data_IF_958956922168
#
_entry.id   IF_958956922168
#
_cell.length_a   1.000
_cell.length_b   1.000
_cell.length_c   1.000
_cell.angle_alpha   90.00
_cell.angle_beta   90.00
_cell.angle_gamma   90.00
#
_symmetry.space_group_name_H-M   'P 1'
#
loop_
_entity.id
_entity.type
_entity.pdbx_description
1 polymer ?
#
# COMPACT_ATOMS: atom_id res chain seq x y z
N UNK A 1 7.72 0.48 -12.66
CA UNK A 1 7.36 2.12 -12.16
C UNK A 1 8.27 2.08 -11.42
N UNK A 2 8.82 3.70 -11.52
CA UNK A 2 9.56 4.46 -10.19
C UNK A 2 9.25 5.55 -10.26
N UNK A 3 10.37 6.79 -9.47
CA UNK A 3 10.13 8.05 -9.09
C UNK A 3 11.26 8.22 -9.09
N UNK A 4 11.60 9.62 -9.27
CA UNK A 4 12.41 10.36 -8.69
C UNK A 4 12.14 10.95 -7.03
N UNK A 5 13.40 10.28 -6.47
CA UNK A 5 13.06 10.93 -5.17
C UNK A 5 14.60 11.16 -4.56
N UNK A 6 14.41 11.82 -3.45
CA UNK A 6 15.88 12.76 -2.89
C UNK A 6 16.70 11.76 -2.57
N UNK A 7 17.74 12.02 -2.59
CA UNK A 7 18.87 11.18 -1.86
C UNK A 7 18.79 11.10 -0.29
N UNK A 8 18.87 10.15 0.62
CA UNK A 8 18.49 10.40 1.77
C UNK A 8 19.13 9.17 2.73
N UNK A 9 19.06 9.14 3.69
CA UNK A 9 19.35 7.60 4.47
C UNK A 9 18.50 6.52 4.39
N UNK A 10 17.58 6.96 3.86
CA UNK A 10 16.58 5.25 4.69
C UNK A 10 16.35 4.38 3.28
N UNK A 11 16.87 3.30 4.15
CA UNK A 11 16.95 1.87 2.29
C UNK A 11 15.72 1.33 2.61
N UNK A 12 15.09 0.72 1.78
CA UNK A 12 13.54 0.39 1.71
C UNK A 12 13.86 -1.09 0.76
N UNK A 13 13.52 -2.17 1.58
CA UNK A 13 13.28 -3.48 0.57
C UNK A 13 11.75 -3.87 0.66
N UNK A 14 10.91 -4.71 0.04
CA UNK A 14 9.80 -4.57 -0.15
C UNK A 14 9.36 -5.71 -0.96
N UNK A 15 8.59 -6.43 -0.82
CA UNK A 15 7.51 -7.40 -1.84
C UNK A 15 6.48 -6.62 -2.01
N UNK A 16 6.46 -5.50 -2.18
CA UNK A 16 5.24 -4.89 -3.44
C UNK A 16 5.65 -3.83 -3.59
N UNK A 17 5.52 -3.62 -5.28
CA UNK A 17 5.45 -2.71 -6.22
C UNK A 17 5.34 -1.14 -5.51
N UNK A 18 3.42 -1.35 -5.36
CA UNK A 18 3.33 -0.20 -5.19
C UNK A 18 3.49 0.60 -4.07
N UNK A 19 3.83 -0.27 -2.78
CA UNK A 19 3.84 0.20 -1.65
C UNK A 19 5.21 0.75 -1.27
N UNK A 20 6.42 0.07 -2.06
CA UNK A 20 7.68 0.81 -2.05
C UNK A 20 7.18 2.23 -2.66
N UNK A 21 6.38 2.62 -3.76
CA UNK A 21 6.50 3.81 -4.99
C UNK A 21 6.06 4.50 -4.08
N UNK A 22 4.52 4.02 -2.77
CA UNK A 22 4.08 5.26 -1.54
C UNK A 22 5.03 5.27 -0.68
N UNK A 23 5.64 4.92 -0.14
CA UNK A 23 6.72 4.78 0.97
C UNK A 23 7.24 5.36 0.89
N UNK A 24 8.35 5.45 -0.33
CA UNK A 24 9.33 6.45 -1.22
C UNK A 24 9.09 7.96 -1.50
N UNK A 25 7.54 8.03 -1.92
CA UNK A 25 7.26 9.42 -2.00
C UNK A 25 6.67 9.99 -0.88
N UNK A 26 6.12 9.54 -0.15
CA UNK A 26 6.16 9.81 1.18
C UNK A 26 6.91 10.47 2.31
N UNK A 27 8.34 9.75 1.61
CA UNK A 27 9.44 9.71 3.01
C UNK A 27 10.19 11.30 1.91
N UNK A 28 10.04 11.52 0.73
CA UNK A 28 10.50 12.85 -0.12
C UNK A 28 9.65 13.55 0.18
N UNK A 29 8.22 13.97 0.57
CA UNK A 29 6.96 15.00 0.86
C UNK A 29 7.59 15.13 2.39
N UNK A 30 7.97 14.29 3.74
CA UNK A 30 8.16 14.69 4.16
C UNK A 30 9.79 15.05 4.81
N UNK A 31 10.90 15.85 3.28
CA UNK A 31 11.13 16.54 3.42
C UNK A 31 12.91 15.68 3.80
N UNK A 32 12.74 14.18 3.58
CA UNK A 32 13.85 13.54 3.74
C UNK A 32 13.96 12.57 2.27
N UNK A 33 14.82 11.68 2.49
CA UNK A 33 14.97 10.76 1.13
C UNK A 33 15.31 9.39 0.88
N UNK A 34 15.77 8.68 0.14
CA UNK A 34 16.09 7.41 0.35
C UNK A 34 17.76 6.99 -0.24
N UNK A 35 18.40 6.03 0.30
CA UNK A 35 19.70 5.43 -0.17
C UNK A 35 19.36 4.59 -1.34
N UNK A 36 18.12 3.52 -1.51
CA UNK A 36 18.37 2.39 -1.89
C UNK A 36 16.48 2.31 -1.85
N UNK A 37 15.81 1.76 -3.08
CA UNK A 37 14.66 0.88 -3.05
C UNK A 37 14.77 -0.71 -3.63
N UNK A 38 14.70 -1.80 -3.14
CA UNK A 38 14.57 -2.68 -3.50
C UNK A 38 13.46 -3.55 -3.53
N UNK A 39 13.17 -4.32 -4.46
CA UNK A 39 12.02 -4.85 -5.18
C UNK A 39 12.24 -6.50 -5.03
N UNK A 40 11.81 -7.37 -4.17
CA UNK A 40 11.84 -8.19 -4.21
C UNK A 40 10.74 -9.38 -5.28
N UNK A 41 9.73 -8.77 -5.29
CA UNK A 41 8.65 -9.46 -5.98
C UNK A 41 7.56 -10.18 -5.28
N UNK A 42 6.05 -9.92 -5.52
CA UNK A 42 5.29 -10.49 -4.54
C UNK A 42 5.03 -11.28 -3.64
N UNK A 43 5.98 -12.41 -4.19
CA UNK A 43 5.84 -14.09 -3.84
C UNK A 43 6.90 -14.45 -2.74
N UNK A 44 7.46 -13.58 -2.61
CA UNK A 44 8.81 -13.92 -2.10
C UNK A 44 8.79 -14.25 -0.96
N UNK A 45 8.30 -13.56 0.18
CA UNK A 45 7.82 -14.02 1.72
C UNK A 45 6.72 -15.04 1.44
N UNK A 46 6.54 -15.78 0.70
CA UNK A 46 5.82 -17.57 0.69
C UNK A 46 6.69 -18.53 1.19
N UNK A 47 6.06 -19.30 2.11
CA UNK A 47 6.96 -20.35 2.25
C UNK A 47 7.50 -21.08 0.98
N UNK A 48 7.01 -21.55 0.13
CA UNK A 48 7.30 -22.01 -1.64
C UNK A 48 8.71 -21.15 -1.87
N UNK A 49 9.33 -20.07 -1.50
CA UNK A 49 10.30 -18.89 -2.06
C UNK A 49 11.06 -18.71 -1.07
N UNK A 50 10.68 -18.98 0.05
CA UNK A 50 11.73 -18.84 1.44
C UNK A 50 11.59 -17.13 1.76
N UNK A 51 11.74 -16.07 1.16
CA UNK A 51 12.48 -14.82 1.63
C UNK A 51 13.44 -14.53 1.07
N UNK A 52 13.98 -15.29 0.13
CA UNK A 52 15.38 -15.05 -0.38
C UNK A 52 15.81 -13.94 -1.08
N UNK A 53 14.97 -13.07 -1.45
CA UNK A 53 15.32 -11.47 -2.52
C UNK A 53 15.03 -11.01 -1.30
N UNK A 54 14.55 -11.11 -0.33
CA UNK A 54 14.17 -10.42 0.95
C UNK A 54 15.41 -10.31 2.17
N UNK A 55 16.02 -11.15 2.23
CA UNK A 55 16.99 -11.63 3.19
C UNK A 55 18.53 -11.01 2.16
N UNK A 56 17.98 -11.12 0.89
CA UNK A 56 19.43 -10.72 0.40
C UNK A 56 19.58 -8.98 0.02
N UNK A 57 18.26 -8.34 0.22
CA UNK A 57 18.09 -7.14 0.31
C UNK A 57 18.50 -6.19 1.84
N UNK A 58 17.85 -7.22 2.63
CA UNK A 58 18.23 -7.04 4.05
C UNK A 58 19.58 -6.70 4.68
N UNK A 59 20.36 -7.86 3.83
CA UNK A 59 21.69 -8.09 4.49
C UNK A 59 22.58 -6.67 3.32
N UNK A 60 22.00 -5.98 2.06
CA UNK A 60 22.75 -5.28 1.40
C UNK A 60 22.34 -3.90 1.90
N UNK A 61 21.14 -3.97 2.47
CA UNK A 61 21.04 -2.78 3.26
C UNK A 61 21.63 -2.67 4.62
N UNK A 62 22.28 -3.55 5.25
CA UNK A 62 22.50 -3.31 6.73
C UNK A 62 24.09 -3.18 6.38
N UNK A 63 24.77 -3.74 5.24
CA UNK A 63 26.12 -3.31 4.50
C UNK A 63 25.97 -1.86 3.52
N UNK A 64 25.05 -1.09 3.49
CA UNK A 64 25.42 -0.01 2.44
C UNK A 64 25.56 0.98 3.57
N UNK A 65 26.68 1.67 3.70
CA UNK A 65 26.87 2.66 4.26
C UNK A 65 26.21 4.04 4.29
N UNK A 66 25.30 4.51 3.34
CA UNK A 66 24.42 5.24 3.10
C UNK A 66 22.97 5.14 3.73
N UNK A 67 22.87 3.84 4.23
CA UNK A 67 21.60 3.25 4.62
C UNK A 67 21.87 3.63 5.88
N UNK A 68 20.78 4.23 6.83
CA UNK A 68 21.36 4.52 8.16
C UNK A 68 19.86 3.93 8.96
N UNK A 69 18.71 4.00 8.33
CA UNK A 69 17.02 3.01 8.47
C UNK A 69 17.12 2.21 7.30
N UNK A 70 16.46 1.39 7.78
CA UNK A 70 15.79 0.28 6.55
C UNK A 70 13.99 0.03 7.11
N UNK A 71 13.65 0.04 5.83
CA UNK A 71 12.07 -0.11 5.85
C UNK A 71 11.92 -1.19 5.34
N UNK A 72 10.80 -2.05 5.87
CA UNK A 72 10.60 -3.74 5.11
C UNK A 72 9.13 -3.42 4.69
N UNK A 73 8.57 -3.73 3.70
CA UNK A 73 6.93 -3.72 3.22
C UNK A 73 7.18 -5.28 2.76
N UNK A 74 5.61 -5.63 3.21
CA UNK A 74 4.92 -6.69 2.38
C UNK A 74 3.40 -6.14 3.03
N UNK A 75 3.05 -7.29 2.01
CA UNK A 75 1.56 -8.19 2.43
C UNK A 75 1.72 -9.14 3.36
N UNK A 76 1.07 -10.21 4.21
CA UNK A 76 1.44 -11.22 5.29
C UNK A 76 2.31 -11.87 5.00
N UNK A 77 3.66 -11.98 5.40
CA UNK A 77 4.43 -13.34 4.71
C UNK A 77 3.96 -14.91 5.84
N UNK A 78 4.37 -15.73 5.36
CA UNK A 78 4.39 -17.06 6.11
C UNK A 78 5.58 -16.77 7.24
N UNK A 79 4.80 -16.98 8.07
CA UNK A 79 5.41 -17.19 9.52
C UNK A 79 6.74 -17.67 10.31
N UNK A 80 7.16 -18.85 9.13
CA UNK A 80 8.38 -18.68 9.54
C UNK A 80 9.51 -18.29 8.41
N UNK A 81 9.00 -17.62 7.52
CA UNK A 81 9.68 -16.61 6.93
C UNK A 81 9.46 -15.21 7.27
N UNK A 82 8.46 -14.15 8.21
CA UNK A 82 8.30 -13.31 9.01
C UNK A 82 9.65 -13.65 10.12
N UNK A 83 9.78 -14.79 10.80
CA UNK A 83 10.80 -14.72 11.55
C UNK A 83 11.95 -14.64 11.38
N UNK A 84 12.35 -15.09 9.93
CA UNK A 84 13.78 -14.83 9.29
C UNK A 84 14.16 -14.01 9.18
N UNK A 85 13.37 -13.23 8.74
CA UNK A 85 13.34 -11.57 8.20
C UNK A 85 13.44 -10.91 9.82
N UNK A 86 12.64 -10.91 10.19
CA UNK A 86 12.53 -10.23 11.34
C UNK A 86 13.97 -10.27 12.46
N UNK A 87 14.42 -11.47 12.60
CA UNK A 87 16.11 -11.69 13.15
C UNK A 87 17.05 -11.53 12.97
N UNK A 88 16.89 -11.23 10.83
CA UNK A 88 18.10 -10.35 10.71
C UNK A 88 17.79 -8.92 10.89
N UNK A 89 16.77 -8.53 10.76
CA UNK A 89 16.71 -7.58 11.56
C UNK A 89 17.11 -6.40 12.76
N UNK A 90 16.90 -7.79 13.83
CA UNK A 90 16.91 -7.60 14.96
C UNK A 90 18.69 -7.74 15.24
N UNK A 91 19.53 -9.04 14.27
CA UNK A 91 21.03 -8.91 14.75
C UNK A 91 21.75 -8.05 13.87
N UNK A 92 21.20 -7.54 12.90
CA UNK A 92 21.87 -6.45 12.54
C UNK A 92 21.92 -4.71 13.48
N UNK A 93 22.47 -3.40 12.87
CA UNK A 93 22.99 -2.83 13.56
C UNK A 93 22.18 -1.49 13.05
N UNK A 94 21.31 -1.08 12.49
CA UNK A 94 20.87 -0.24 11.52
C UNK A 94 18.88 -0.58 12.21
N UNK A 95 18.27 0.57 12.90
CA UNK A 95 16.86 0.39 13.10
C UNK A 95 16.15 0.53 11.94
N UNK A 96 14.93 -0.24 12.44
CA UNK A 96 14.19 -0.87 11.23
C UNK A 96 12.54 0.07 11.39
N UNK A 97 11.92 0.18 10.63
CA UNK A 97 10.40 0.00 10.26
C UNK A 97 10.15 -0.86 9.75
N UNK A 98 8.79 -1.67 10.05
CA UNK A 98 8.27 -3.16 9.56
C UNK A 98 6.85 -2.44 9.40
N UNK A 99 6.56 -2.96 8.10
CA UNK A 99 5.21 -2.76 7.50
C UNK A 99 4.72 -4.21 6.83
N UNK A 100 4.49 -5.41 8.04
CA UNK A 100 3.31 -6.37 7.56
C UNK A 100 1.91 -5.85 7.29
N UNK A 101 1.26 -5.72 6.44
CA UNK A 101 0.05 -5.24 6.01
C UNK A 101 -1.38 -5.66 6.44
N UNK A 102 -1.84 -5.54 7.28
CA UNK A 102 -2.91 -6.25 8.29
C UNK A 102 -2.27 -7.29 8.89
N UNK A 103 -0.64 -7.69 9.57
CA UNK A 103 0.12 -8.13 10.30
C UNK A 103 -0.37 -7.58 11.57
N UNK A 104 0.12 -8.26 12.85
CA UNK A 104 0.13 -7.67 14.18
C UNK A 104 1.27 -7.58 14.45
N UNK A 105 1.11 -6.17 14.79
CA UNK A 105 2.28 -5.39 15.43
C UNK A 105 3.08 -5.77 16.47
N UNK A 106 2.72 -6.10 17.48
CA UNK A 106 3.33 -6.60 18.62
C UNK A 106 4.35 -8.07 18.10
N UNK A 107 4.53 -8.95 16.53
CA UNK A 107 5.51 -9.40 16.58
C UNK A 107 6.45 -9.00 15.95
N UNK A 108 6.08 -7.86 15.41
CA UNK A 108 7.38 -6.77 15.16
C UNK A 108 7.85 -6.46 16.09
N UNK A 109 7.47 -6.18 16.90
CA UNK A 109 7.87 -5.18 18.47
C UNK A 109 9.34 -6.30 19.01
N UNK A 110 8.53 -7.34 19.27
CA UNK A 110 9.58 -8.50 19.82
C UNK A 110 11.01 -9.23 18.92
N UNK A 111 11.13 -8.43 17.94
CA UNK A 111 12.30 -8.61 17.49
C UNK A 111 12.83 -6.99 17.21
N UNK A 112 12.73 -5.94 17.82
CA UNK A 112 12.93 -4.85 18.47
C UNK A 112 12.69 -4.05 16.98
N UNK A 113 12.07 -4.39 16.16
CA UNK A 113 11.46 -3.30 15.14
C UNK A 113 10.40 -2.16 15.32
N UNK A 114 10.61 -1.50 14.54
CA UNK A 114 9.33 -0.43 14.86
C UNK A 114 8.55 -0.69 14.06
N UNK A 115 6.83 -1.08 14.15
CA UNK A 115 5.88 -1.54 13.46
C UNK A 115 5.41 -0.41 12.89
N UNK A 116 4.83 -0.35 11.33
CA UNK A 116 4.05 0.28 10.67
C UNK A 116 2.30 0.20 10.74
N UNK A 117 1.41 0.90 11.09
CA UNK A 117 -0.09 1.07 10.67
C UNK A 117 -0.36 0.97 9.61
N UNK A 118 0.00 1.87 8.62
CA UNK A 118 0.29 1.99 7.12
C UNK A 118 0.90 2.37 6.18
N UNK A 119 1.05 2.42 5.01
CA UNK A 119 1.80 2.65 4.04
C UNK A 119 2.53 4.41 5.28
N UNK A 120 1.71 5.23 4.37
CA UNK A 120 1.90 6.77 5.26
C UNK A 120 2.69 6.51 6.44
N UNK A 121 2.15 5.82 7.78
CA UNK A 121 2.73 5.89 9.01
C UNK A 121 4.24 5.08 8.82
N UNK A 122 4.57 4.11 7.85
CA UNK A 122 5.69 3.50 8.24
C UNK A 122 6.47 4.70 7.28
N UNK A 123 6.39 5.74 6.67
CA UNK A 123 7.01 6.24 6.15
C UNK A 123 6.92 7.81 7.38
N UNK A 124 6.50 8.38 7.73
CA UNK A 124 6.06 8.97 9.21
C UNK A 124 7.74 8.13 10.18
N UNK A 125 7.36 7.36 10.48
CA UNK A 125 7.89 6.40 11.29
C UNK A 125 9.73 6.49 10.73
N UNK A 126 9.73 6.30 9.65
CA UNK A 126 11.14 6.10 8.69
C UNK A 126 11.69 7.39 9.03
N UNK A 127 10.93 7.89 8.35
CA UNK A 127 11.40 9.65 8.83
C UNK A 127 12.12 10.03 10.30
N UNK A 128 10.97 10.28 11.16
CA UNK A 128 11.30 10.30 12.56
C UNK A 128 12.63 9.77 12.94
N UNK A 129 13.01 9.11 12.83
CA UNK A 129 14.29 8.22 13.05
C UNK A 129 15.37 8.76 12.36
N UNK A 130 15.22 8.82 11.10
CA UNK A 130 16.40 9.13 9.96
C UNK A 130 16.53 10.58 10.98
N UNK A 131 15.78 11.65 11.61
CA UNK A 131 15.74 13.02 12.04
C UNK A 131 16.34 13.07 13.33
N UNK A 132 16.02 11.80 14.06
CA UNK A 132 16.42 12.10 15.23
C UNK A 132 15.57 12.60 16.21
N UNK A 133 14.30 12.15 15.78
CA UNK A 133 12.93 13.07 16.32
C UNK A 133 11.62 11.91 17.06
N UNK A 134 10.93 12.52 17.69
CA UNK A 134 9.92 11.35 18.69
C UNK A 134 9.53 10.37 17.63
N UNK A 135 9.25 9.05 17.73
CA UNK A 135 8.51 8.25 16.52
C UNK A 135 6.90 8.27 17.16
N UNK A 136 6.09 8.62 16.41
CA UNK A 136 4.80 8.82 16.98
C UNK A 136 3.98 8.27 15.42
N UNK A 137 3.25 7.33 16.02
CA UNK A 137 1.55 6.75 14.99
C UNK A 137 1.21 7.88 14.34
N UNK A 138 1.41 7.68 13.11
CA UNK A 138 0.34 8.97 12.00
C UNK A 138 -0.85 7.97 12.02
N UNK A 139 -1.83 8.59 12.57
CA UNK A 139 -3.02 8.41 12.16
C UNK A 139 -4.09 9.17 11.37
N UNK A 140 -3.99 10.33 11.53
CA UNK A 140 -4.62 11.70 11.08
C UNK A 140 -4.49 12.05 9.68
N UNK A 141 -5.02 12.95 9.41
CA UNK A 141 -5.40 13.46 8.08
C UNK A 141 -4.53 14.84 7.91
N UNK A 142 -3.86 14.88 6.46
CA UNK A 142 -2.60 16.12 6.11
C UNK A 142 -3.28 17.27 5.77
N UNK A 143 -4.89 17.10 5.60
CA UNK A 143 -5.89 18.43 4.98
C UNK A 143 -6.70 18.66 6.05
N UNK A 144 -6.30 20.17 6.31
CA UNK A 144 -6.88 20.75 7.11
C UNK A 144 -9.06 21.22 7.46
N UNK A 145 -10.02 21.43 7.91
CA UNK A 145 -11.05 21.39 7.67
C UNK A 145 -11.98 20.22 7.07
N UNK A 146 -11.14 19.64 7.44
CA UNK A 146 -11.90 17.61 7.10
C UNK A 146 -13.42 17.71 7.52
N UNK A 147 -13.98 18.26 8.52
CA UNK A 147 -15.18 17.95 9.27
C UNK A 147 -16.20 18.93 8.15
N UNK A 148 -15.11 20.08 7.44
CA UNK A 148 -16.44 20.71 6.85
C UNK A 148 -16.37 19.90 5.52
N UNK A 149 -15.69 19.71 5.17
CA UNK A 149 -15.47 19.09 3.72
C UNK A 149 -16.42 17.48 3.76
N UNK A 150 -16.44 16.39 4.79
CA UNK A 150 -17.28 15.42 5.51
C UNK A 150 -18.94 16.36 4.96
N UNK A 151 -18.92 17.32 5.77
CA UNK A 151 -20.37 17.87 5.90
C UNK A 151 -21.07 18.29 4.97
N UNK A 152 -19.97 18.85 4.14
CA UNK A 152 -20.34 19.73 2.61
C UNK A 152 -20.99 18.69 1.64
N UNK A 153 -19.74 17.11 1.22
CA UNK A 153 -19.87 16.33 0.70
C UNK A 153 -20.69 15.14 0.69
N UNK A 154 -21.36 14.97 1.99
CA UNK A 154 -22.31 14.19 2.60
C UNK A 154 -23.44 14.55 2.16
N UNK A 155 -24.11 15.81 2.42
CA UNK A 155 -25.50 17.07 1.66
C UNK A 155 -25.74 16.45 0.51
N UNK A 156 -25.01 15.93 -0.13
CA UNK A 156 -25.09 15.79 -1.82
C UNK A 156 -25.74 14.38 -1.88
N UNK A 157 -25.73 13.61 -1.23
CA UNK A 157 -25.74 12.13 -1.00
C UNK A 157 -27.01 11.77 -1.12
N UNK A 158 -27.83 10.93 -1.15
CA UNK A 158 -29.07 10.83 -1.09
C UNK A 158 -29.43 9.23 -0.23
N UNK A 159 -30.12 9.27 0.46
CA UNK A 159 -30.41 8.21 1.21
C UNK A 159 -30.28 6.40 0.66
N UNK A 160 -30.59 6.61 -1.13
CA UNK A 160 -30.09 5.17 -1.78
C UNK A 160 -28.71 4.93 -1.46
N UNK A 161 -27.66 5.97 -1.96
CA UNK A 161 -26.17 6.21 -2.07
C UNK A 161 -25.51 5.76 -0.61
N UNK A 162 -25.18 4.32 -0.52
CA UNK A 162 -24.60 3.65 0.19
C UNK A 162 -23.34 2.91 0.41
N UNK A 163 -23.23 2.67 -0.86
CA UNK A 163 -21.78 1.86 -1.07
C UNK A 163 -20.76 2.18 -1.66
N UNK A 164 -19.41 2.12 -1.26
CA UNK A 164 -18.02 2.32 -1.72
C UNK A 164 -18.25 1.44 -3.15
N UNK A 165 -16.73 1.89 -3.66
CA UNK A 165 -16.57 1.51 -5.13
C UNK A 165 -14.75 1.67 -5.03
N UNK A 166 -14.34 1.34 -4.80
CA UNK A 166 -12.86 1.29 -5.06
C UNK A 166 -12.50 0.54 -6.26
N UNK A 167 -11.82 1.55 -7.11
CA UNK A 167 -11.06 1.04 -8.65
C UNK A 167 -9.73 1.70 -8.55
N UNK A 168 -8.80 0.62 -7.87
CA UNK A 168 -7.57 0.55 -7.46
C UNK A 168 -6.88 -0.31 -8.90
N UNK A 169 -5.85 0.57 -9.14
CA UNK A 169 -4.42 0.27 -10.09
C UNK A 169 -3.04 -0.64 -9.78
N UNK A 170 -2.93 0.12 -8.34
CA UNK A 170 -1.40 -0.97 -7.36
C UNK A 170 -2.64 -1.49 -6.39
N UNK A 171 -2.56 -2.80 -6.66
CA UNK A 171 -2.45 -3.79 -5.58
C UNK A 171 -2.09 -3.82 -4.54
N UNK A 172 -1.25 -3.42 -3.40
CA UNK A 172 -1.24 -3.35 -1.88
C UNK A 172 -1.35 -2.06 -2.04
N UNK A 173 -2.08 -1.24 -3.45
CA UNK A 173 -3.09 0.12 -2.16
C UNK A 173 -4.51 -0.20 -2.03
N UNK A 174 -4.91 -1.38 -3.10
CA UNK A 174 -6.16 -1.66 -2.79
C UNK A 174 -6.43 -2.62 -1.43
N UNK A 175 -5.18 -3.69 -1.12
CA UNK A 175 -5.26 -4.21 -0.02
C UNK A 175 -5.53 -3.54 1.17
N UNK A 176 -4.58 -1.97 0.73
CA UNK A 176 -4.25 -1.39 2.28
C UNK A 176 -6.06 -0.68 2.54
N UNK A 177 -5.97 -0.08 1.53
CA UNK A 177 -7.66 0.21 1.85
C UNK A 177 -8.96 -0.55 1.77
N UNK A 178 -8.58 -1.93 1.86
CA UNK A 178 -9.57 -2.61 2.10
C UNK A 178 -9.65 -3.05 3.56
N UNK A 179 -8.26 -3.48 4.45
CA UNK A 179 -8.19 -3.39 5.11
C UNK A 179 -8.57 -2.38 6.01
N UNK A 180 -8.40 -0.74 6.12
CA UNK A 180 -8.62 0.46 6.63
C UNK A 180 -10.41 0.42 6.47
N UNK A 181 -10.69 -0.17 5.47
CA UNK A 181 -12.32 0.11 5.23
C UNK A 181 -12.42 -1.01 6.24
N UNK A 182 -12.02 -2.09 6.19
CA UNK A 182 -12.95 -3.63 6.70
C UNK A 182 -13.25 -2.78 8.36
N UNK A 183 -12.64 -2.43 8.50
CA UNK A 183 -12.65 -1.85 10.18
C UNK A 183 -13.52 -0.87 10.52
N UNK A 184 -13.62 -0.46 9.83
CA UNK A 184 -14.47 1.18 9.90
C UNK A 184 -15.68 0.68 9.38
N UNK A 185 -16.15 0.30 8.11
CA UNK A 185 -17.22 -0.33 7.85
C UNK A 185 -17.74 -1.79 7.49
N UNK A 186 -17.13 -2.43 7.60
CA UNK A 186 -17.35 -4.32 7.89
C UNK A 186 -17.23 -5.01 6.61
N UNK A 187 -17.99 -5.61 6.12
CA UNK A 187 -17.80 -6.40 4.78
C UNK A 187 -17.20 -5.81 4.13
N UNK A 188 -16.32 -6.30 3.01
CA UNK A 188 -15.68 -5.50 1.71
C UNK A 188 -15.85 -7.13 0.79
N UNK A 189 -15.83 -7.08 -0.70
CA UNK A 189 -16.03 -7.46 -1.30
C UNK A 189 -14.72 -6.86 -2.60
N UNK A 190 -14.22 -8.65 -3.32
CA UNK A 190 -13.02 -7.80 -4.57
C UNK A 190 -12.67 -8.96 -4.77
N UNK A 191 -11.89 -8.93 -6.06
CA UNK A 191 -11.62 -10.12 -7.13
C UNK A 191 -10.41 -9.92 -5.92
N UNK A 192 -9.55 -9.66 -5.05
CA UNK A 192 -8.54 -9.80 -4.46
C UNK A 192 -8.76 -10.27 -3.06
N UNK A 193 -9.80 -10.61 -2.76
CA UNK A 193 -10.58 -10.48 -1.36
C UNK A 193 -9.48 -10.74 0.06
N UNK A 194 -9.97 -10.14 1.11
CA UNK A 194 -9.06 -10.52 2.34
C UNK A 194 -9.31 -11.68 3.17
N UNK A 195 -10.38 -11.82 3.03
CA UNK A 195 -11.12 -13.26 3.41
C UNK A 195 -12.03 -14.35 2.30
N UNK A 196 -11.89 -15.37 2.15
CA UNK A 196 -13.18 -16.39 1.13
C UNK A 196 -14.27 -15.81 1.29
N UNK A 197 -15.05 -15.13 2.06
CA UNK A 197 -16.23 -14.53 2.15
C UNK A 197 -16.63 -13.10 1.33
N UNK A 198 -15.59 -12.84 1.52
CA UNK A 198 -15.62 -11.12 0.47
C UNK A 198 -15.42 -11.79 -1.17
N UNK A 199 -14.66 -12.86 -1.54
CA UNK A 199 -14.63 -12.87 -2.62
C UNK A 199 -15.92 -12.63 -4.25
N UNK A 200 -15.58 -11.77 -4.81
CA UNK A 200 -16.74 -11.67 -5.94
C UNK A 200 -17.51 -12.72 -6.79
N UNK A 201 -18.51 -13.21 -6.82
CA UNK A 201 -19.12 -14.31 -7.84
C UNK A 201 -18.97 -14.21 -9.33
N UNK A 202 -18.53 -12.60 -9.59
CA UNK A 202 -18.42 -12.51 -10.57
C UNK A 202 -18.03 -10.86 -10.59
N UNK A 203 -16.39 -10.97 -11.26
CA UNK A 203 -15.52 -9.73 -10.66
C UNK A 203 -15.64 -8.85 -11.84
N UNK A 204 -16.56 -8.35 -12.79
CA UNK A 204 -17.05 -7.44 -13.62
C UNK A 204 -18.80 -6.82 -13.10
N UNK A 205 -19.31 -7.14 -11.98
CA UNK A 205 -19.91 -7.01 -11.19
C UNK A 205 -19.73 -6.50 -9.65
N UNK A 206 -19.82 -5.05 -9.18
CA UNK A 206 -19.76 -4.81 -8.05
C UNK A 206 -20.81 -5.62 -7.17
N UNK A 207 -20.75 -5.88 -5.85
CA UNK A 207 -22.02 -6.02 -4.21
C UNK A 207 -21.55 -5.46 -3.34
N UNK A 208 -22.31 -4.29 -3.09
CA UNK A 208 -21.78 -3.22 -1.59
C UNK A 208 -20.75 -2.63 -1.36
N UNK A 209 -20.18 -2.52 -0.51
CA UNK A 209 -18.74 -2.70 -0.73
C UNK A 209 -17.79 -3.12 -1.17
N UNK A 210 -17.56 -2.66 -2.51
CA UNK A 210 -16.60 -3.35 -3.13
C UNK A 210 -15.48 -2.23 -3.79
N UNK A 211 -13.73 -3.26 -3.78
CA UNK A 211 -12.57 -2.75 -3.90
C UNK A 211 -12.19 -3.76 -4.98
N UNK A 212 -11.52 -3.32 -6.66
CA UNK A 212 -11.39 -3.81 -7.13
C UNK A 212 -9.71 -3.23 -7.67
N UNK A 213 -8.74 -4.48 -7.33
CA UNK A 213 -7.53 -4.06 -8.12
C UNK A 213 -7.78 -4.89 -9.37
N UNK A 214 -7.86 -3.33 -10.78
CA UNK A 214 -7.69 -3.84 -11.83
C UNK A 214 -6.18 -3.70 -12.37
N UNK A 215 -5.36 -4.00 -11.18
CA UNK A 215 -4.26 -4.53 -11.93
C UNK A 215 -3.82 -6.20 -11.92
N UNK A 216 -4.83 -6.84 -11.44
CA UNK A 216 -4.66 -8.41 -10.95
C UNK A 216 -4.88 -9.23 -12.70
N UNK A 217 -4.11 -10.21 -12.71
CA UNK A 217 -4.25 -11.46 -13.71
C UNK A 217 -5.51 -11.09 -15.19
N UNK A 218 -6.75 -11.22 -13.96
CA UNK A 218 -8.18 -11.45 -14.57
C UNK A 218 -8.83 -10.18 -14.94
N UNK A 219 -8.42 -9.16 -14.85
CA UNK A 219 -8.63 -7.66 -15.80
C UNK A 219 -7.29 -7.78 -16.50
N UNK A 220 -6.13 -7.33 -16.78
CA UNK A 220 -4.83 -7.35 -17.82
C UNK A 220 -4.53 -9.05 -18.99
N UNK A 221 -5.32 -9.30 -18.90
CA UNK A 221 -5.26 -10.47 -19.91
C UNK A 221 -5.42 -10.11 -21.08
N UNK A 222 -4.21 -10.18 -21.74
CA UNK A 222 -4.70 -9.07 -23.24
C UNK A 222 -4.81 -7.77 -23.46
N UNK A 223 -4.63 -6.99 -21.97
CA UNK A 223 -4.58 -5.67 -21.99
C UNK A 223 -3.76 -4.95 -21.48
N UNK A 224 -3.08 -4.10 -22.04
CA UNK A 224 -2.02 -3.24 -20.64
C UNK A 224 -2.44 -3.38 -19.15
N UNK A 225 -1.36 -3.11 -18.75
CA UNK A 225 -1.74 -2.67 -17.11
C UNK A 225 -2.68 -1.56 -16.88
N UNK A 226 -3.62 -1.29 -16.11
CA UNK A 226 -4.06 0.23 -15.64
C UNK A 226 -3.39 1.37 -15.84
N UNK A 227 -2.17 0.90 -15.16
CA UNK A 227 -0.92 1.87 -14.73
C UNK A 227 -0.71 2.54 -16.00
N UNK A 228 -0.44 1.73 -17.00
CA UNK A 228 0.04 2.48 -18.34
C UNK A 228 -1.24 2.74 -19.09
N UNK A 229 -2.01 1.76 -19.15
CA UNK A 229 -3.40 2.17 -20.29
C UNK A 229 -4.71 2.42 -19.17
N UNK A 230 -5.70 3.88 -18.88
CA UNK A 230 -6.60 3.21 -17.79
C UNK A 230 -7.84 3.37 -18.42
N UNK A 231 -8.13 2.76 -19.78
CA UNK A 231 -9.16 2.58 -20.03
C UNK A 231 -10.13 1.63 -19.59
N UNK A 232 -8.98 0.11 -19.06
CA UNK A 232 -10.33 -0.40 -18.68
C UNK A 232 -10.68 0.29 -16.68
N UNK A 233 -9.99 0.91 -16.31
CA UNK A 233 -10.66 1.72 -15.01
C UNK A 233 -11.78 2.67 -15.86
N UNK A 234 -11.13 3.25 -16.91
CA UNK A 234 -12.90 4.49 -17.65
C UNK A 234 -13.79 3.61 -17.46
N UNK A 235 -14.23 2.57 -18.31
CA UNK A 235 -15.21 1.54 -18.14
C UNK A 235 -16.03 1.45 -17.47
N UNK A 236 -15.04 0.86 -16.08
CA UNK A 236 -15.79 0.20 -14.66
C UNK A 236 -16.11 1.99 -14.44
N UNK A 237 -15.48 2.89 -14.40
CA UNK A 237 -16.24 4.19 -13.61
C UNK A 237 -17.79 4.47 -14.23
N UNK A 238 -17.85 4.23 -15.54
CA UNK A 238 -18.63 4.32 -15.79
C UNK A 238 -19.67 3.35 -16.09
N UNK A 239 -19.51 2.62 -15.43
CA UNK A 239 -20.71 1.00 -15.41
C UNK A 239 -21.05 1.69 -13.46
N UNK A 240 -19.95 2.04 -12.79
CA UNK A 240 -20.18 2.07 -11.15
C UNK A 240 -20.98 3.50 -11.40
N UNK A 241 -20.60 4.44 -11.87
CA UNK A 241 -21.54 5.92 -11.72
C UNK A 241 -23.30 5.58 -11.88
N UNK A 242 -23.58 4.67 -12.95
CA UNK A 242 -24.97 4.05 -13.51
C UNK A 242 -25.49 3.76 -12.21
N UNK A 243 -24.76 2.96 -10.93
CA UNK A 243 -25.27 2.45 -10.22
C UNK A 243 -26.02 3.49 -8.97
N UNK A 244 -27.18 3.32 -8.72
CA UNK A 244 -27.98 4.88 -8.06
C UNK A 244 -27.67 4.48 -6.61
N UNK A 245 -27.11 2.99 -5.79
CA UNK A 245 -26.37 2.63 -4.81
C UNK A 245 -25.30 3.06 -4.26
N UNK A 246 -24.56 3.95 -5.45
CA UNK A 246 -23.00 3.97 -5.01
C UNK A 246 -22.83 5.17 -4.67
N UNK A 247 -21.92 5.60 -3.30
CA UNK A 247 -21.88 6.68 -2.58
C UNK A 247 -20.64 7.43 -2.55
N UNK A 248 -19.63 6.31 -3.15
CA UNK A 248 -18.29 6.99 -2.86
C UNK A 248 -17.40 6.78 -4.06
N UNK A 249 -17.25 6.92 -5.06
CA UNK A 249 -16.19 5.94 -5.90
C UNK A 249 -14.54 6.76 -5.25
N UNK A 250 -13.86 5.73 -4.88
CA UNK A 250 -12.31 6.00 -4.50
C UNK A 250 -11.40 5.52 -5.53
N UNK A 251 -10.30 5.79 -6.12
CA UNK A 251 -9.32 5.68 -6.93
C UNK A 251 -8.09 6.04 -6.17
N UNK A 252 -7.13 5.50 -6.66
CA UNK A 252 -5.60 5.59 -6.57
C UNK A 252 -5.04 6.45 -8.00
N UNK A 253 -3.75 7.14 -8.06
CA UNK A 253 -3.21 7.50 -8.92
C UNK A 253 -1.63 7.62 -8.91
N UNK A 254 -1.33 6.14 -9.33
CA UNK A 254 0.06 6.43 -9.41
C UNK A 254 0.91 6.64 -10.56
N UNK A 255 1.90 7.68 -10.15
CA UNK A 255 2.74 8.41 -11.16
C UNK A 255 3.70 7.62 -11.17
N UNK A 256 4.74 8.47 -11.89
CA UNK A 256 5.98 8.12 -12.30
C UNK A 256 6.43 7.28 -13.46
N UNK A 257 7.86 7.08 -13.35
CA UNK A 257 8.52 6.36 -14.73
C UNK A 257 7.71 5.19 -14.76
N UNK A 258 7.32 4.75 -16.32
CA UNK A 258 6.52 3.53 -16.62
C UNK A 258 4.83 3.69 -16.29
N UNK A 259 4.39 4.43 -15.83
CA UNK A 259 2.85 4.78 -15.48
C UNK A 259 2.53 6.03 -16.73
N UNK A 260 1.16 6.12 -17.00
CA UNK A 260 0.60 6.79 -18.01
C UNK A 260 0.53 8.09 -17.84
N UNK A 261 1.02 9.13 -18.33
CA UNK A 261 1.31 10.77 -18.43
C UNK A 261 0.37 11.66 -17.71
N UNK A 262 -0.93 11.09 -17.85
CA UNK A 262 -2.19 11.23 -17.30
C UNK A 262 -3.46 10.57 -16.84
N UNK A 263 -3.09 9.86 -15.41
CA UNK A 263 -4.22 8.98 -15.24
C UNK A 263 -5.22 8.94 -14.70
N UNK A 264 -5.21 10.71 -14.51
CA UNK A 264 -6.55 11.62 -14.62
C UNK A 264 -7.90 11.44 -15.88
N UNK A 265 -6.94 11.20 -16.86
CA UNK A 265 -7.76 11.26 -18.06
C UNK A 265 -8.27 13.53 -18.09
N UNK A 266 -8.57 13.44 -19.53
CA UNK A 266 -9.60 14.87 -19.48
C UNK A 266 -10.61 14.49 -20.15
#
# INVERSE_FOLDING_TARGET
>A
FANVIRKGPIGIVGASGTGIQEVTVMIDKLGSGISQAIGTGGRDLKAEVGGIMMIEGLKALQDDPLTEVIVLISKPPDKEVARKVLSILKEGTKPSVVYFMGGDPEAIKEYESIPGLSLEDTAHKAVAIAKGISIEDFTGFTVTDIDKIIQEETKKLSEKQRYIRGLYTGGTLCDEAMIILSDLIGDTYSNIPLKPKGKLSDINKSHRHTLIDLGDDEFTRGKPHPMIDPYVRQERILSEAKDREVAIILMDFVLGFGSNPDPGGR
#
